data_IF_825294707439
#
_entry.id   IF_825294707439
#
_cell.length_a   1.000
_cell.length_b   1.000
_cell.length_c   1.000
_cell.angle_alpha   90.00
_cell.angle_beta   90.00
_cell.angle_gamma   90.00
#
_symmetry.space_group_name_H-M   'P 1'
#
loop_
_entity.id
_entity.type
_entity.pdbx_description
1 polymer ?
#
# COMPACT_ATOMS: atom_id res chain seq x y z
N UNK A 1 -7.69 9.66 -2.82
CA UNK A 1 -8.86 8.85 -2.87
C UNK A 1 -8.90 7.39 -2.71
N UNK A 2 -10.15 6.91 -2.09
CA UNK A 2 -10.43 5.72 -1.17
C UNK A 2 -11.34 4.68 -2.12
N UNK A 3 -11.06 4.05 -3.20
CA UNK A 3 -12.14 3.17 -3.87
C UNK A 3 -12.50 1.99 -3.18
N UNK A 4 -13.34 1.54 -2.12
CA UNK A 4 -13.59 0.60 -1.23
C UNK A 4 -14.60 0.23 -1.42
N UNK A 5 -14.56 -1.65 -1.77
CA UNK A 5 -15.72 -2.27 -1.86
C UNK A 5 -16.13 -3.31 -0.85
N UNK A 6 -17.29 -3.92 -0.64
CA UNK A 6 -17.52 -4.43 0.25
C UNK A 6 -16.84 -5.99 0.59
N UNK A 7 -16.36 -6.31 -0.29
CA UNK A 7 -15.67 -7.72 -0.26
C UNK A 7 -14.38 -7.78 -1.03
N UNK A 8 -13.85 -6.39 -1.19
CA UNK A 8 -12.61 -5.92 -2.13
C UNK A 8 -12.63 -6.61 -3.71
N UNK A 9 -14.00 -6.52 -3.83
CA UNK A 9 -14.39 -6.85 -5.52
C UNK A 9 -13.51 -5.76 -6.72
N UNK A 10 -12.35 -6.42 -7.41
CA UNK A 10 -11.38 -5.55 -8.35
C UNK A 10 -12.08 -4.69 -9.37
N UNK A 11 -13.08 -5.44 -9.56
CA UNK A 11 -14.29 -4.77 -10.96
C UNK A 11 -14.30 -3.53 -10.23
N UNK A 12 -15.22 -4.05 -9.23
CA UNK A 12 -15.72 -2.24 -8.51
C UNK A 12 -14.69 -1.59 -7.97
N UNK A 13 -13.43 -1.75 -7.18
CA UNK A 13 -12.55 -0.95 -7.08
C UNK A 13 -12.19 -0.26 -8.35
N UNK A 14 -11.98 -0.26 -9.25
CA UNK A 14 -11.65 -0.28 -10.92
C UNK A 14 -12.53 0.72 -11.26
N UNK A 15 -13.57 0.61 -11.09
CA UNK A 15 -14.77 1.48 -11.50
C UNK A 15 -14.47 2.47 -11.11
N UNK A 16 -14.37 2.68 -9.68
CA UNK A 16 -14.35 3.94 -8.51
C UNK A 16 -13.20 4.71 -8.99
N UNK A 17 -12.22 3.75 -9.31
CA UNK A 17 -10.45 4.53 -9.43
C UNK A 17 -10.90 5.29 -11.02
N UNK A 18 -11.79 5.00 -12.03
CA UNK A 18 -12.09 5.72 -12.68
C UNK A 18 -13.10 6.97 -13.22
N UNK A 19 -14.08 6.78 -12.17
CA UNK A 19 -14.97 7.75 -12.08
C UNK A 19 -13.96 8.57 -10.99
N UNK A 20 -13.25 8.22 -9.91
CA UNK A 20 -12.43 9.56 -9.32
C UNK A 20 -11.50 10.02 -9.85
N UNK A 21 -10.46 9.00 -11.36
CA UNK A 21 -10.34 9.71 -12.07
C UNK A 21 -10.64 11.18 -12.66
N UNK A 22 -11.22 10.79 -13.16
CA UNK A 22 -12.54 11.33 -14.06
C UNK A 22 -12.51 13.42 -13.53
N UNK A 23 -12.75 12.90 -12.21
CA UNK A 23 -12.84 14.46 -11.81
C UNK A 23 -11.82 14.98 -10.89
N UNK A 24 -10.36 14.55 -11.37
CA UNK A 24 -8.91 14.90 -11.11
C UNK A 24 -8.66 14.69 -9.83
N UNK A 25 -8.96 13.30 -9.07
CA UNK A 25 -9.23 12.98 -7.63
C UNK A 25 -8.00 12.05 -8.07
N UNK A 26 -7.04 11.24 -6.90
CA UNK A 26 -6.21 10.79 -6.43
C UNK A 26 -4.48 11.17 -6.65
N UNK A 27 -4.40 12.29 -6.90
CA UNK A 27 -3.15 12.97 -6.87
C UNK A 27 -2.31 12.80 -5.99
N UNK A 28 -3.04 12.30 -4.49
CA UNK A 28 -1.80 11.93 -3.22
C UNK A 28 -1.73 10.65 -3.42
N UNK A 29 -2.68 10.10 -3.24
CA UNK A 29 -3.01 8.68 -3.11
C UNK A 29 -4.45 7.81 -3.98
N UNK A 30 -4.16 6.81 -4.29
CA UNK A 30 -5.35 5.69 -4.36
C UNK A 30 -5.29 4.36 -3.09
N UNK A 31 -5.72 4.78 -2.46
CA UNK A 31 -5.88 3.97 -1.46
C UNK A 31 -7.00 3.03 -0.70
N UNK A 32 -6.93 2.02 -1.07
CA UNK A 32 -8.08 0.87 -0.58
C UNK A 32 -7.89 0.47 0.93
N UNK A 33 -9.00 0.90 1.56
CA UNK A 33 -8.99 0.33 2.88
C UNK A 33 -9.88 -1.53 2.59
N UNK A 34 -8.93 -2.42 2.69
CA UNK A 34 -9.52 -3.61 2.35
C UNK A 34 -10.40 -4.23 3.90
N UNK A 35 -11.49 -4.88 3.13
CA UNK A 35 -12.13 -5.84 3.87
C UNK A 35 -11.12 -7.04 4.74
N UNK A 36 -10.50 -7.57 4.02
CA UNK A 36 -9.55 -8.97 4.50
C UNK A 36 -8.09 -8.17 4.53
N UNK A 37 -7.80 -8.87 5.76
CA UNK A 37 -5.88 -8.77 5.84
C UNK A 37 -5.26 -9.87 5.38
N UNK A 38 -4.68 -10.21 4.46
CA UNK A 38 -4.33 -11.10 4.12
C UNK A 38 -3.25 -10.67 2.92
N UNK A 39 -2.56 -11.61 2.14
CA UNK A 39 -1.65 -11.48 1.39
C UNK A 39 -1.64 -11.20 0.24
N UNK A 40 -2.72 -12.31 -0.16
CA UNK A 40 -3.04 -12.57 -1.60
C UNK A 40 -4.14 -11.36 -2.21
N UNK A 41 -5.47 -11.37 -1.34
CA UNK A 41 -6.31 -10.33 -1.12
C UNK A 41 -4.98 -8.61 -1.63
N UNK A 42 -4.64 -8.43 -0.61
CA UNK A 42 -3.71 -7.31 -0.81
C UNK A 42 -2.88 -7.36 -2.33
N UNK A 43 -2.37 -8.07 -2.67
CA UNK A 43 -1.67 -8.86 -4.16
C UNK A 43 -2.65 -8.10 -5.03
N UNK A 44 -3.59 -8.82 -5.07
CA UNK A 44 -5.00 -8.68 -5.99
C UNK A 44 -5.38 -7.23 -6.00
N UNK A 45 -5.44 -6.40 -5.24
CA UNK A 45 -6.05 -5.30 -5.01
C UNK A 45 -4.68 -4.37 -5.61
N UNK A 46 -3.62 -4.78 -5.24
CA UNK A 46 -2.39 -3.80 -5.57
C UNK A 46 -2.18 -3.79 -6.94
N UNK A 47 -2.33 -4.66 -7.30
CA UNK A 47 -2.23 -4.94 -8.87
C UNK A 47 -3.65 -4.48 -9.37
N UNK A 48 -4.65 -4.45 -9.17
CA UNK A 48 -5.58 -3.57 -9.77
C UNK A 48 -5.29 -1.93 -9.48
N UNK A 49 -4.78 -1.19 -8.99
CA UNK A 49 -4.53 -0.21 -8.57
C UNK A 49 -3.36 0.22 -9.61
N UNK A 50 -2.60 -0.47 -9.79
CA UNK A 50 -0.97 -0.32 -10.48
C UNK A 50 -1.53 -0.76 -11.97
N UNK A 51 -2.23 -1.47 -12.36
CA UNK A 51 -2.67 -1.90 -13.68
C UNK A 51 -3.19 -0.47 -14.21
N UNK A 52 -4.30 0.47 -13.29
CA UNK A 52 -4.94 1.65 -13.88
C UNK A 52 -3.12 2.73 -14.04
N UNK A 53 -2.92 3.04 -12.77
CA UNK A 53 -1.31 3.79 -12.86
C UNK A 53 -0.47 3.52 -14.16
N UNK A 54 -0.15 2.75 -14.60
CA UNK A 54 0.71 1.84 -15.53
C UNK A 54 0.47 1.81 -16.68
N UNK A 55 -0.83 1.27 -16.91
CA UNK A 55 -2.00 1.70 -17.96
C UNK A 55 -1.73 2.95 -18.41
N UNK A 56 -1.91 3.81 -17.81
CA UNK A 56 -2.38 5.68 -18.14
C UNK A 56 -0.86 6.95 -18.10
N UNK A 57 0.20 5.81 -17.26
CA UNK A 57 1.33 7.03 -16.94
C UNK A 57 1.03 7.76 -15.79
N UNK A 58 -0.25 7.43 -14.47
CA UNK A 58 -0.30 8.21 -13.92
C UNK A 58 0.71 8.83 -12.73
N UNK A 59 0.85 9.74 -12.57
CA UNK A 59 1.89 10.51 -11.68
C UNK A 59 1.30 10.53 -10.22
N UNK A 60 1.14 9.45 -10.01
CA UNK A 60 0.57 8.64 -8.47
C UNK A 60 1.21 7.18 -7.82
N UNK A 61 0.54 7.41 -6.24
CA UNK A 61 0.85 6.29 -6.11
C UNK A 61 -0.28 5.64 -5.59
N UNK A 62 0.03 3.80 -5.44
CA UNK A 62 -1.13 2.92 -4.67
C UNK A 62 -0.19 2.49 -3.30
N UNK A 63 -1.74 2.22 -3.16
CA UNK A 63 -1.52 1.83 -1.18
C UNK A 63 -2.75 0.75 -0.99
N UNK A 64 -2.39 -0.10 0.30
CA UNK A 64 -3.64 -0.73 0.29
C UNK A 64 -3.69 -0.64 2.52
N UNK A 65 -4.56 0.16 2.95
CA UNK A 65 -4.36 0.44 4.42
C UNK A 65 -4.86 -0.62 5.32
N UNK A 66 -3.77 -2.13 5.30
CA UNK A 66 -3.95 -3.53 6.08
C UNK A 66 -2.71 -3.32 6.89
N UNK A 67 -3.16 -4.12 8.08
CA UNK A 67 -1.75 -4.01 8.86
C UNK A 67 -0.41 -4.12 8.17
N UNK A 68 0.17 -3.12 8.64
CA UNK A 68 2.03 -3.31 7.86
C UNK A 68 2.68 -4.46 7.62
N UNK A 69 2.63 -4.99 8.40
CA UNK A 69 3.00 -6.86 8.50
C UNK A 69 2.66 -7.44 7.58
N UNK A 70 1.32 -7.33 6.89
CA UNK A 70 0.80 -7.90 5.37
C UNK A 70 1.33 -7.06 4.58
N UNK A 71 1.75 -5.95 4.63
CA UNK A 71 1.69 -4.97 3.27
C UNK A 71 3.49 -5.49 3.05
N UNK A 72 4.21 -5.35 3.88
CA UNK A 72 5.16 -5.74 3.90
C UNK A 72 5.84 -7.35 3.06
N UNK A 73 5.02 -7.95 3.72
CA UNK A 73 5.07 -9.41 3.10
C UNK A 73 4.62 -9.66 1.68
N UNK A 74 3.20 -9.15 1.29
CA UNK A 74 2.92 -8.41 -0.07
C UNK A 74 3.69 -8.35 -1.18
N UNK A 75 4.65 -6.86 -0.56
CA UNK A 75 5.40 -6.23 -1.06
C UNK A 75 7.28 -7.38 -1.31
N UNK A 76 7.11 -8.26 -0.43
CA UNK A 76 8.19 -8.93 -0.58
C UNK A 76 7.86 -10.55 -1.52
N UNK A 77 6.65 -10.58 -1.29
CA UNK A 77 6.35 -11.65 -2.38
C UNK A 77 6.00 -11.13 -3.68
N UNK A 78 6.47 -9.59 -4.20
CA UNK A 78 5.82 -9.29 -5.67
C UNK A 78 4.59 -8.50 -6.30
N UNK A 79 4.99 -8.03 -4.89
CA UNK A 79 3.25 -7.27 -5.20
C UNK A 79 3.91 -5.60 -5.23
N UNK A 80 3.37 -4.58 -6.25
CA UNK A 80 3.78 -3.53 -6.64
C UNK A 80 3.44 -2.41 -5.29
N UNK A 81 4.66 -2.00 -4.70
CA UNK A 81 4.65 -1.72 -3.21
C UNK A 81 4.96 0.48 -4.40
N UNK A 82 3.86 1.00 -3.13
CA UNK A 82 3.54 2.25 -3.40
C UNK A 82 4.20 2.94 -2.47
N UNK A 83 3.04 3.31 -1.66
CA UNK A 83 3.25 4.02 0.11
C UNK A 83 2.90 2.54 0.93
N UNK A 84 3.54 2.09 2.12
CA UNK A 84 3.27 1.28 3.24
C UNK A 84 2.60 2.37 3.91
N UNK A 85 0.85 1.91 4.18
CA UNK A 85 0.47 3.11 5.76
C UNK A 85 0.46 1.54 7.09
N UNK A 86 0.55 2.95 7.92
CA UNK A 86 0.32 1.90 9.45
C UNK A 86 -0.72 3.07 10.53
N UNK A 87 -1.58 2.55 10.54
CA UNK A 87 -2.50 3.46 11.84
C UNK A 87 -1.51 3.33 12.82
N UNK A 88 -1.22 4.72 13.80
CA UNK A 88 -0.53 4.65 14.77
C UNK A 88 -0.99 5.18 16.32
N UNK A 89 -0.53 5.54 17.06
CA UNK A 89 -1.40 5.62 18.34
C UNK A 89 -0.23 6.84 19.19
N UNK A 90 -1.17 7.43 19.79
CA UNK A 90 -0.43 8.48 20.49
C UNK A 90 0.46 8.16 21.95
N UNK A 91 -0.07 6.88 22.61
CA UNK A 91 0.90 6.15 23.25
C UNK A 91 1.53 5.16 23.03
N UNK A 92 3.15 5.28 23.54
CA UNK A 92 4.09 4.58 23.48
C UNK A 92 3.89 3.01 23.62
N UNK A 93 2.97 2.43 24.60
CA UNK A 93 2.53 1.31 25.17
C UNK A 93 1.80 1.00 23.65
N UNK A 94 0.48 1.22 23.12
CA UNK A 94 0.04 1.38 22.09
C UNK A 94 1.03 1.01 20.94
N UNK A 95 1.46 2.31 20.47
CA UNK A 95 2.48 1.85 19.16
C UNK A 95 3.12 0.76 19.44
N UNK A 96 3.58 0.35 20.52
CA UNK A 96 4.42 -0.96 20.81
C UNK A 96 3.67 -1.88 20.01
N UNK A 97 2.31 -2.23 20.58
CA UNK A 97 1.36 -2.82 20.02
C UNK A 97 0.92 -3.50 18.83
N UNK A 98 0.89 -2.18 18.25
CA UNK A 98 0.68 -1.91 16.78
C UNK A 98 1.94 -2.64 15.53
N UNK A 99 3.27 -2.16 15.91
CA UNK A 99 4.25 -2.99 15.66
C UNK A 99 4.87 -3.78 15.78
N UNK A 100 4.31 -4.92 16.58
CA UNK A 100 4.15 -6.43 16.84
C UNK A 100 4.82 -7.05 15.76
N UNK A 101 5.23 -8.31 15.61
CA UNK A 101 5.57 -8.69 14.58
C UNK A 101 6.62 -8.33 13.64
N UNK A 102 6.63 -7.12 13.03
CA UNK A 102 8.02 -6.16 12.63
C UNK A 102 8.72 -6.57 13.54
N UNK A 103 10.14 -6.74 12.81
CA UNK A 103 11.50 -6.85 13.22
C UNK A 103 12.11 -5.61 13.60
N UNK A 104 11.56 -4.54 13.66
CA UNK A 104 12.16 -3.23 13.81
C UNK A 104 10.77 -2.91 14.81
N UNK A 105 10.00 -3.27 15.65
CA UNK A 105 8.52 -3.16 16.22
C UNK A 105 9.64 -1.75 17.62
N UNK A 106 10.05 -1.43 17.65
CA UNK A 106 10.84 -0.47 18.47
C UNK A 106 11.59 0.33 17.87
N UNK A 107 12.60 0.30 16.69
CA UNK A 107 12.87 1.70 16.38
C UNK A 107 12.33 2.15 15.40
N UNK A 108 10.71 1.49 14.98
CA UNK A 108 10.07 2.30 13.91
C UNK A 108 9.13 3.09 14.82
N UNK A 109 8.81 2.79 15.92
CA UNK A 109 7.93 3.37 16.74
C UNK A 109 8.64 4.49 17.34
N UNK A 110 9.63 4.69 17.47
CA UNK A 110 11.25 5.80 18.17
C UNK A 110 11.15 6.65 16.96
N UNK A 111 11.40 6.32 15.81
CA UNK A 111 12.24 7.19 14.53
C UNK A 111 10.90 7.35 13.57
N UNK A 112 9.81 7.09 13.56
CA UNK A 112 8.91 7.83 12.52
C UNK A 112 9.21 7.35 11.09
N UNK A 113 9.08 5.87 11.24
CA UNK A 113 8.77 5.07 9.62
C UNK A 113 9.81 5.57 8.51
N UNK A 114 10.84 4.61 8.65
CA UNK A 114 11.58 4.32 7.90
C UNK A 114 11.39 3.14 7.38
N UNK A 115 11.10 2.30 6.10
CA UNK A 115 10.72 0.70 5.98
C UNK A 115 12.38 0.65 5.53
N UNK A 116 12.34 -0.56 5.04
CA UNK A 116 13.68 -0.78 4.39
C UNK A 116 13.42 -1.05 2.68
N UNK A 117 14.46 -0.38 1.91
CA UNK A 117 14.19 -0.83 0.51
C UNK A 117 13.87 -2.08 0.00
N UNK A 118 12.81 -2.36 -0.51
CA UNK A 118 12.60 -3.76 -1.15
C UNK A 118 12.95 -3.16 -2.59
N UNK A 119 13.85 -4.54 -3.44
CA UNK A 119 14.37 -4.59 -4.73
C UNK A 119 13.72 -5.32 -5.41
N UNK A 120 12.74 -4.71 -6.33
CA UNK A 120 12.24 -5.70 -6.97
C UNK A 120 12.78 -7.14 -7.92
N UNK A 121 12.42 -8.14 -7.74
CA UNK A 121 13.12 -9.31 -8.68
C UNK A 121 12.72 -9.16 -10.20
N UNK A 122 13.21 -9.37 -10.65
CA UNK A 122 13.10 -9.41 -12.25
C UNK A 122 11.83 -10.48 -12.65
N UNK A 123 10.56 -10.14 -12.87
CA UNK A 123 9.45 -11.18 -13.18
C UNK A 123 9.57 -11.13 -14.95
N UNK A 124 9.11 -12.81 -15.33
CA UNK A 124 10.06 -13.00 -16.50
C UNK A 124 8.52 -12.68 -17.45
N UNK A 125 8.62 -11.50 -18.01
CA UNK A 125 7.55 -11.53 -19.02
C UNK A 125 7.85 -9.93 -19.87
N UNK A 126 8.36 -8.39 -19.32
CA UNK A 126 8.80 -7.42 -19.98
C UNK A 126 10.11 -6.86 -19.86
N UNK A 127 10.49 -6.25 -21.38
CA UNK A 127 11.55 -6.30 -21.80
C UNK A 127 11.81 -4.48 -21.95
N UNK A 128 11.65 -3.95 -20.61
CA UNK A 128 11.50 -2.88 -20.38
C UNK A 128 12.33 -2.44 -19.02
N UNK A 129 13.33 -1.33 -19.29
CA UNK A 129 13.90 -0.90 -18.39
C UNK A 129 13.64 -1.11 -17.33
N UNK A 130 14.62 -1.36 -16.07
CA UNK A 130 15.09 -1.92 -14.70
C UNK A 130 13.69 -0.71 -14.20
N UNK A 131 12.31 -0.76 -14.16
CA UNK A 131 11.45 -0.24 -13.25
C UNK A 131 12.09 0.21 -11.88
N UNK A 132 12.44 1.83 -11.58
CA UNK A 132 13.05 2.12 -11.07
C UNK A 132 12.34 1.46 -9.50
N UNK A 133 13.44 1.87 -8.88
CA UNK A 133 13.22 1.22 -6.90
C UNK A 133 12.11 2.12 -6.41
N UNK A 134 11.29 1.52 -6.42
CA UNK A 134 10.46 2.58 -5.61
C UNK A 134 10.25 2.50 -4.13
N UNK A 135 10.73 3.15 -3.54
CA UNK A 135 10.82 3.41 -1.95
C UNK A 135 9.15 3.12 -1.42
N UNK A 136 9.02 2.40 -0.81
CA UNK A 136 7.59 2.30 -0.16
C UNK A 136 7.50 3.87 0.75
N UNK A 137 6.73 4.76 0.91
CA UNK A 137 6.85 5.87 1.35
C UNK A 137 5.96 5.56 2.72
N UNK A 138 6.04 6.41 3.82
CA UNK A 138 5.20 5.52 5.06
C UNK A 138 3.75 6.38 4.97
N UNK A 139 2.71 6.13 4.85
CA UNK A 139 1.06 6.85 5.58
C UNK A 139 0.55 6.48 6.73
N UNK A 140 0.80 7.42 7.65
CA UNK A 140 0.54 7.38 9.16
C UNK A 140 -1.32 7.93 8.94
N UNK A 141 -2.11 7.50 9.89
CA UNK A 141 -2.96 8.41 10.93
C UNK A 141 -3.25 7.89 12.43
N UNK A 142 -3.50 9.14 12.68
CA UNK A 142 -3.86 8.61 14.70
C UNK A 142 -5.53 7.78 14.49
N UNK A 143 -4.74 6.25 15.02
CA UNK A 143 -6.21 6.16 15.78
C UNK A 143 -7.00 6.98 16.73
N UNK A 144 -8.38 7.03 16.35
CA UNK A 144 -9.34 7.98 17.62
C UNK A 144 -9.79 6.68 18.42
N UNK A 145 -9.71 5.80 19.52
CA UNK A 145 -9.98 5.48 20.37
C UNK A 145 -8.94 4.97 20.91
#
# INVERSE_FOLDING_TARGET
>A
MQPNDTRDDVQSIAAQIYEGLSFGVGDAVIGVNPVTDDVENLSRVLDTIYGVIDKFNIPTQGCVLAHVTTQIEAIRRGAPGGLIFQSICGSEKRAERVWRGTGDARRSARSGCRVQPYRRGKTASTSKPDKALRYPLALTSALTR
#
